data_IF_282226402295
#
_entry.id   IF_282226402295
#
_cell.length_a   1.000
_cell.length_b   1.000
_cell.length_c   1.000
_cell.angle_alpha   90.00
_cell.angle_beta   90.00
_cell.angle_gamma   90.00
#
_symmetry.space_group_name_H-M   'P 1'
#
loop_
_entity.id
_entity.type
_entity.pdbx_description
1 polymer ?
#
# COMPACT_ATOMS: atom_id res chain seq x y z
N UNK A 1 -5.90 -49.41 -16.18
CA UNK A 1 -5.87 -50.37 -17.04
C UNK A 1 -5.42 -52.04 -15.96
N UNK A 2 -4.29 -52.02 -15.65
CA UNK A 2 -4.53 -53.37 -14.73
C UNK A 2 -5.30 -53.24 -13.73
N UNK A 3 -5.70 -52.46 -12.92
CA UNK A 3 -6.48 -52.86 -11.81
C UNK A 3 -7.85 -53.00 -11.79
N UNK A 4 -8.26 -53.01 -13.30
CA UNK A 4 -9.74 -53.09 -13.48
C UNK A 4 -10.49 -54.29 -13.59
N UNK A 5 -9.25 -55.66 -13.29
CA UNK A 5 -9.60 -57.04 -13.89
C UNK A 5 -9.64 -58.18 -11.95
N UNK A 6 -8.44 -56.98 -11.48
CA UNK A 6 -8.64 -57.83 -10.39
C UNK A 6 -9.68 -57.92 -9.29
N UNK A 7 -10.25 -59.07 -8.96
CA UNK A 7 -11.55 -59.45 -7.92
C UNK A 7 -11.62 -58.66 -6.86
N UNK A 8 -12.87 -58.01 -6.14
CA UNK A 8 -13.02 -57.29 -5.15
C UNK A 8 -12.37 -57.57 -4.07
N UNK A 9 -11.97 -59.12 -3.95
CA UNK A 9 -11.42 -59.86 -2.27
C UNK A 9 -9.32 -58.97 -2.91
N UNK A 10 -9.33 -59.45 -3.60
CA UNK A 10 -8.05 -59.47 -4.59
C UNK A 10 -7.25 -57.80 -4.50
N UNK A 11 -8.27 -56.82 -4.23
CA UNK A 11 -8.41 -55.66 -4.59
C UNK A 11 -8.01 -55.12 -2.98
N UNK A 12 -8.94 -55.40 -2.59
CA UNK A 12 -8.80 -55.49 -1.03
C UNK A 12 -7.43 -55.87 0.08
N UNK A 13 -7.38 -56.92 -0.30
CA UNK A 13 -5.89 -57.19 0.12
C UNK A 13 -4.62 -56.71 -0.70
N UNK A 14 -4.33 -56.44 -1.93
CA UNK A 14 -3.80 -55.05 -1.99
C UNK A 14 -3.83 -54.25 -1.35
N UNK A 15 -4.93 -53.50 -1.15
CA UNK A 15 -4.30 -52.05 -1.00
C UNK A 15 -4.60 -52.44 0.89
N UNK A 16 -4.58 -53.17 1.39
CA UNK A 16 -4.27 -53.51 2.73
C UNK A 16 -3.06 -53.43 2.78
N UNK A 17 -2.35 -54.35 2.40
CA UNK A 17 -0.75 -54.33 2.20
C UNK A 17 0.16 -53.10 1.73
N UNK A 18 -0.74 -52.69 0.88
CA UNK A 18 -0.14 -51.11 0.57
C UNK A 18 -0.23 -50.13 1.49
N UNK A 19 -1.19 -50.71 2.31
CA UNK A 19 -1.63 -49.83 3.48
C UNK A 19 -0.45 -49.77 5.15
N UNK A 20 -0.59 -50.83 5.04
CA UNK A 20 0.63 -51.70 5.81
C UNK A 20 2.46 -51.30 5.53
N UNK A 21 2.42 -51.04 4.52
CA UNK A 21 3.65 -50.85 3.94
C UNK A 21 4.24 -49.15 3.62
N UNK A 22 3.50 -48.67 3.65
CA UNK A 22 2.73 -47.04 3.65
C UNK A 22 3.69 -46.45 5.10
N UNK A 23 2.45 -47.39 5.91
CA UNK A 23 2.33 -46.87 7.60
C UNK A 23 3.69 -47.13 7.67
N UNK A 24 4.46 -48.27 7.89
CA UNK A 24 5.46 -48.76 8.09
C UNK A 24 6.86 -47.94 7.70
N UNK A 25 6.85 -47.58 6.28
CA UNK A 25 7.81 -46.55 5.41
C UNK A 25 7.77 -45.58 6.34
N UNK A 26 6.32 -44.73 6.71
CA UNK A 26 5.93 -43.60 7.32
C UNK A 26 6.94 -43.70 8.91
N UNK A 27 6.70 -44.97 9.34
CA UNK A 27 7.32 -45.00 11.31
C UNK A 27 8.69 -45.25 10.54
N UNK A 28 9.20 -45.69 9.56
CA UNK A 28 11.08 -45.67 9.58
C UNK A 28 11.58 -44.14 9.43
N UNK A 29 10.34 -43.36 8.36
CA UNK A 29 10.78 -41.97 8.45
C UNK A 29 11.12 -40.85 9.43
N UNK A 30 10.01 -41.22 10.17
CA UNK A 30 10.20 -40.75 11.74
C UNK A 30 11.35 -41.22 12.46
N UNK A 31 11.28 -42.62 12.32
CA UNK A 31 12.64 -43.12 13.36
C UNK A 31 13.48 -42.93 13.28
N UNK A 32 14.50 -42.34 11.62
CA UNK A 32 15.43 -41.80 11.21
C UNK A 32 15.53 -40.46 11.42
N UNK A 33 14.46 -40.01 11.75
CA UNK A 33 15.09 -38.14 11.81
C UNK A 33 14.77 -37.34 10.71
N UNK A 34 14.44 -38.36 9.49
CA UNK A 34 14.24 -37.63 8.48
C UNK A 34 13.03 -36.51 8.42
N UNK A 35 12.66 -36.66 9.21
CA UNK A 35 11.04 -36.09 9.55
C UNK A 35 11.16 -35.39 10.82
N UNK A 36 12.48 -34.48 10.85
CA UNK A 36 11.94 -33.37 12.82
C UNK A 36 10.54 -32.90 12.59
N UNK A 37 10.02 -33.23 13.89
CA UNK A 37 8.94 -32.53 14.22
C UNK A 37 9.85 -31.75 15.32
N UNK A 38 10.25 -30.39 14.86
CA UNK A 38 10.72 -29.24 15.48
C UNK A 38 9.77 -28.55 15.72
N UNK A 39 8.79 -28.96 16.54
CA UNK A 39 8.04 -28.01 17.92
C UNK A 39 7.08 -27.52 16.50
N UNK A 40 6.97 -28.39 15.17
CA UNK A 40 5.73 -27.98 14.31
C UNK A 40 4.80 -28.87 14.51
N UNK A 41 3.73 -28.02 14.09
CA UNK A 41 1.98 -28.60 14.25
C UNK A 41 1.46 -29.64 13.23
N UNK A 42 2.70 -30.15 12.46
CA UNK A 42 2.49 -30.69 11.43
C UNK A 42 2.38 -32.27 11.13
N UNK A 43 1.91 -33.25 11.34
CA UNK A 43 1.78 -34.59 11.33
C UNK A 43 1.51 -34.96 9.28
N UNK A 44 1.87 -36.52 9.32
CA UNK A 44 1.86 -36.88 7.95
C UNK A 44 0.74 -37.42 8.06
N UNK A 45 -0.28 -37.65 6.94
CA UNK A 45 -1.07 -38.10 6.72
C UNK A 45 -1.46 -38.91 5.68
N UNK A 46 -1.78 -40.03 5.61
CA UNK A 46 -2.04 -41.33 4.75
C UNK A 46 -3.30 -41.52 4.29
N UNK A 47 -3.77 -40.87 2.73
CA UNK A 47 -5.10 -40.94 2.21
C UNK A 47 -5.09 -42.39 1.48
N UNK A 48 -6.11 -42.74 1.76
CA UNK A 48 -6.19 -44.02 1.50
C UNK A 48 -7.25 -44.07 -0.04
N UNK A 49 -7.45 -42.93 -0.18
CA UNK A 49 -8.59 -42.82 -1.91
C UNK A 49 -7.69 -42.31 -3.05
N UNK A 50 -6.04 -41.86 -3.04
CA UNK A 50 -5.57 -41.98 -4.15
C UNK A 50 -4.74 -42.84 -4.51
N UNK A 51 -4.80 -43.28 -5.87
CA UNK A 51 -3.98 -43.84 -6.70
C UNK A 51 -2.26 -44.01 -6.49
N UNK A 52 -1.57 -43.54 -6.16
CA UNK A 52 -0.41 -43.55 -6.21
C UNK A 52 0.34 -43.16 -4.72
N UNK A 53 1.40 -43.93 -4.54
CA UNK A 53 2.20 -43.56 -3.37
C UNK A 53 2.69 -42.03 -2.91
N UNK A 54 2.88 -41.39 -3.81
CA UNK A 54 3.22 -40.23 -4.10
C UNK A 54 2.14 -39.59 -3.50
N UNK A 55 0.77 -38.75 -3.96
CA UNK A 55 -0.19 -38.49 -4.15
C UNK A 55 -0.88 -39.29 -2.23
N UNK A 56 -1.02 -39.87 -2.07
CA UNK A 56 -1.61 -40.60 -0.95
C UNK A 56 -0.66 -39.66 0.46
N UNK A 57 0.64 -39.79 0.51
CA UNK A 57 1.04 -38.71 1.68
C UNK A 57 0.85 -37.47 1.27
N UNK A 58 0.12 -36.76 2.34
CA UNK A 58 0.04 -35.46 2.55
C UNK A 58 0.44 -35.24 3.88
N UNK A 59 0.53 -34.19 4.28
CA UNK A 59 1.22 -33.08 5.27
C UNK A 59 -0.21 -32.26 6.20
N UNK A 60 -0.62 -32.72 7.47
CA UNK A 60 -1.83 -32.50 7.76
C UNK A 60 -1.30 -31.06 9.32
N UNK A 61 -1.61 -29.97 9.10
CA UNK A 61 -1.65 -28.83 10.01
C UNK A 61 -2.75 -28.63 10.80
N UNK A 62 -3.17 -28.98 12.47
CA UNK A 62 -3.87 -28.48 12.91
C UNK A 62 -5.36 -29.69 12.49
N UNK A 63 -4.88 -30.46 12.12
CA UNK A 63 -6.01 -31.64 11.46
C UNK A 63 -6.36 -31.26 10.20
N UNK A 64 -6.31 -30.33 9.66
CA UNK A 64 -6.53 -30.10 8.08
C UNK A 64 -5.16 -30.45 6.87
N UNK A 65 -5.52 -31.04 6.21
CA UNK A 65 -4.55 -31.22 5.25
C UNK A 65 -3.78 -30.26 4.52
N UNK A 66 -2.73 -30.13 3.92
CA UNK A 66 -2.28 -29.10 3.29
C UNK A 66 -2.87 -28.76 2.17
N UNK A 67 -3.54 -29.76 1.21
CA UNK A 67 -4.19 -29.28 0.16
C UNK A 67 -5.43 -28.31 0.41
N UNK A 68 -5.86 -28.54 1.31
CA UNK A 68 -7.21 -28.09 2.06
C UNK A 68 -6.80 -26.62 2.39
N UNK A 69 -5.63 -26.30 2.82
CA UNK A 69 -5.69 -25.32 3.29
C UNK A 69 -5.83 -24.57 2.50
N UNK A 70 -6.11 -22.95 2.77
CA UNK A 70 -6.40 -21.70 2.37
C UNK A 70 -4.67 -21.49 1.42
N UNK A 71 -5.10 -20.67 0.12
CA UNK A 71 -3.58 -19.94 -0.60
C UNK A 71 -2.88 -19.34 0.25
N UNK A 72 -3.26 -18.33 1.33
CA UNK A 72 -2.83 -17.46 1.85
C UNK A 72 -2.04 -18.36 3.52
N UNK A 73 -2.72 -19.37 3.83
CA UNK A 73 -2.04 -20.13 4.84
C UNK A 73 -0.33 -21.14 3.92
N UNK A 74 -1.23 -21.69 2.98
CA UNK A 74 0.30 -22.59 1.53
C UNK A 74 1.69 -21.42 1.99
N UNK A 75 0.80 -20.23 1.45
CA UNK A 75 2.73 -19.30 1.32
C UNK A 75 2.77 -19.06 2.44
N UNK A 76 2.62 -19.38 3.61
CA UNK A 76 3.50 -18.58 4.48
C UNK A 76 3.98 -20.08 5.03
N UNK A 77 3.37 -21.00 5.18
CA UNK A 77 3.90 -22.18 5.06
C UNK A 77 5.53 -22.77 4.42
N UNK A 78 4.97 -22.32 3.29
CA UNK A 78 5.99 -22.24 2.30
C UNK A 78 7.76 -21.64 2.32
N UNK A 79 6.73 -20.16 3.16
CA UNK A 79 8.15 -19.54 3.79
C UNK A 79 8.99 -19.99 4.74
N UNK A 80 7.92 -20.36 6.03
CA UNK A 80 8.06 -21.15 6.91
C UNK A 80 9.46 -22.43 7.08
N UNK A 81 8.87 -23.03 6.04
CA UNK A 81 9.91 -24.11 5.63
C UNK A 81 10.84 -24.01 4.99
N UNK A 82 10.69 -22.88 3.65
CA UNK A 82 12.22 -22.43 3.11
C UNK A 82 13.58 -21.30 4.40
N UNK A 83 12.69 -21.54 5.33
CA UNK A 83 13.76 -20.64 6.24
C UNK A 83 14.22 -21.57 7.51
N UNK A 84 13.05 -22.65 7.58
CA UNK A 84 13.68 -23.47 8.93
C UNK A 84 14.19 -24.91 7.99
N UNK A 85 13.66 -25.49 7.53
CA UNK A 85 14.49 -26.47 7.05
C UNK A 85 15.37 -26.72 6.13
N UNK A 86 15.08 -26.12 4.65
CA UNK A 86 15.99 -25.30 3.78
C UNK A 86 17.23 -24.54 4.00
N UNK A 87 17.37 -23.36 4.49
CA UNK A 87 17.83 -23.00 4.88
C UNK A 87 19.79 -22.82 4.61
N UNK A 88 20.21 -24.22 4.95
CA UNK A 88 21.50 -24.70 4.38
C UNK A 88 21.45 -24.44 2.69
N UNK A 89 20.47 -25.15 1.95
CA UNK A 89 20.01 -25.39 0.92
C UNK A 89 19.83 -24.06 -0.11
N UNK A 90 18.57 -23.65 0.29
CA UNK A 90 17.84 -22.41 0.35
C UNK A 90 19.05 -21.21 0.05
N UNK A 91 19.41 -20.51 -0.92
CA UNK A 91 20.25 -19.25 -0.96
C UNK A 91 19.12 -18.16 -1.63
N UNK A 92 18.56 -17.97 -2.29
CA UNK A 92 17.75 -17.54 -3.13
C UNK A 92 16.12 -17.80 -2.71
N UNK A 93 15.49 -16.67 -2.26
CA UNK A 93 13.59 -17.20 -2.05
C UNK A 93 13.34 -15.97 -3.44
N UNK A 94 12.00 -16.21 -4.01
CA UNK A 94 11.30 -15.82 -5.09
C UNK A 94 10.26 -15.50 -4.64
N UNK A 95 9.41 -14.57 -4.36
CA UNK A 95 7.87 -14.80 -3.89
C UNK A 95 7.21 -13.91 -5.39
N UNK A 96 6.33 -14.01 -5.61
CA UNK A 96 5.48 -13.09 -6.42
C UNK A 96 4.02 -12.54 -5.60
N UNK A 97 3.72 -11.57 -5.57
CA UNK A 97 2.38 -11.29 -5.73
C UNK A 97 1.90 -11.75 -3.89
N UNK A 98 2.65 -11.79 -3.19
CA UNK A 98 2.03 -12.49 -1.76
C UNK A 98 0.94 -11.70 -1.21
N UNK A 99 0.56 -10.72 -0.79
CA UNK A 99 -0.93 -10.23 -0.55
C UNK A 99 -2.52 -10.90 -1.53
N UNK A 100 -2.14 -11.27 -2.79
CA UNK A 100 -3.13 -11.53 -3.29
C UNK A 100 -3.89 -12.62 -2.24
N UNK A 101 -3.72 -13.63 -1.53
CA UNK A 101 -3.86 -14.51 -0.74
C UNK A 101 -4.42 -14.37 0.60
N UNK A 102 -3.36 -13.10 1.24
CA UNK A 102 -3.05 -13.39 2.72
C UNK A 102 -4.04 -12.25 3.40
N UNK A 103 -4.38 -12.64 4.49
CA UNK A 103 -5.28 -11.64 4.86
C UNK A 103 -4.07 -10.51 5.64
N UNK A 104 -4.88 -9.35 6.01
CA UNK A 104 -4.18 -8.11 6.62
C UNK A 104 -2.95 -8.41 7.40
N UNK A 105 -3.36 -9.28 8.76
CA UNK A 105 -3.03 -10.16 9.75
C UNK A 105 -1.41 -11.20 9.45
N UNK A 106 -1.93 -12.02 8.10
CA UNK A 106 -0.38 -12.87 7.84
C UNK A 106 0.19 -12.25 7.00
N UNK A 107 -0.12 -11.47 5.86
CA UNK A 107 0.63 -10.09 5.76
C UNK A 107 2.09 -9.66 6.37
N UNK A 108 1.00 -9.21 7.57
CA UNK A 108 2.30 -8.72 8.70
C UNK A 108 3.40 -9.60 9.08
N UNK A 109 2.54 -11.11 9.32
CA UNK A 109 3.52 -12.22 9.39
C UNK A 109 4.22 -12.10 9.22
N UNK A 110 4.61 -12.91 7.44
CA UNK A 110 5.32 -12.44 6.21
C UNK A 110 5.79 -11.44 6.55
N UNK A 111 5.74 -10.17 6.46
CA UNK A 111 7.02 -9.21 6.44
C UNK A 111 7.27 -9.49 7.90
N UNK A 112 7.12 -9.44 8.90
CA UNK A 112 8.23 -10.16 10.24
C UNK A 112 8.81 -11.10 10.12
N UNK A 113 8.55 -12.31 9.00
CA UNK A 113 9.50 -13.13 9.14
C UNK A 113 10.34 -13.22 7.90
N UNK A 114 10.22 -12.24 7.05
CA UNK A 114 10.89 -11.66 6.02
C UNK A 114 12.20 -10.73 6.15
N UNK A 115 11.76 -9.77 7.70
CA UNK A 115 12.26 -8.68 8.29
C UNK A 115 13.80 -9.21 9.34
N UNK A 116 13.27 -10.50 9.32
CA UNK A 116 14.42 -11.20 10.41
C UNK A 116 14.91 -12.24 10.18
N UNK A 117 15.15 -12.16 8.79
CA UNK A 117 15.68 -13.35 8.00
C UNK A 117 17.37 -12.99 7.79
N UNK A 118 18.66 -13.38 8.03
CA UNK A 118 19.66 -12.84 7.48
C UNK A 118 20.66 -13.82 7.12
N UNK A 119 20.32 -14.89 6.06
CA UNK A 119 20.57 -16.32 5.48
C UNK A 119 20.16 -16.07 4.45
N UNK A 120 19.68 -15.85 3.88
CA UNK A 120 18.73 -15.87 2.60
C UNK A 120 18.62 -14.69 1.68
N UNK A 121 18.75 -14.41 0.09
CA UNK A 121 18.22 -13.10 -0.35
C UNK A 121 17.07 -13.67 -1.01
N UNK A 122 16.19 -12.17 -0.92
CA UNK A 122 14.83 -12.86 -0.74
C UNK A 122 14.25 -11.49 -2.08
N UNK A 123 14.31 -11.92 -3.26
CA UNK A 123 13.34 -10.93 -4.33
C UNK A 123 11.56 -10.85 -4.04
N UNK A 124 10.91 -9.98 -4.17
CA UNK A 124 9.70 -10.26 -4.10
C UNK A 124 9.10 -9.18 -4.94
N UNK A 125 8.41 -9.54 -5.77
CA UNK A 125 7.01 -8.91 -6.78
C UNK A 125 6.12 -8.56 -6.25
N UNK A 126 5.57 -7.12 -5.96
CA UNK A 126 4.51 -6.59 -5.11
C UNK A 126 3.84 -5.75 -5.19
N UNK A 127 2.30 -5.58 -5.48
CA UNK A 127 1.68 -4.26 -5.18
C UNK A 127 1.54 -3.63 -4.07
N UNK A 128 2.05 -4.35 -2.62
CA UNK A 128 1.56 -3.87 -1.52
C UNK A 128 2.32 -2.57 -1.25
N UNK A 129 1.62 -1.74 -1.20
CA UNK A 129 2.10 -0.89 0.41
C UNK A 129 2.54 -0.90 1.44
N UNK A 130 2.25 -1.83 1.87
CA UNK A 130 2.63 -2.67 3.14
C UNK A 130 3.95 -3.40 3.42
N UNK A 131 3.59 -4.26 2.16
CA UNK A 131 5.30 -4.80 1.92
C UNK A 131 6.40 -3.95 1.30
N UNK A 132 6.15 -2.83 0.44
CA UNK A 132 7.22 -2.30 0.09
C UNK A 132 8.04 -1.46 1.56
N UNK A 133 6.55 -0.74 2.16
CA UNK A 133 7.35 0.51 3.43
C UNK A 133 7.91 -0.54 4.38
N UNK A 134 7.43 -1.77 4.72
CA UNK A 134 7.81 -2.48 6.12
C UNK A 134 9.15 -2.78 5.69
N UNK A 135 9.80 -3.25 4.42
CA UNK A 135 11.10 -3.73 4.06
C UNK A 135 11.94 -3.05 3.45
N UNK A 136 11.29 -1.92 3.60
CA UNK A 136 12.71 -0.48 3.54
C UNK A 136 12.56 -0.30 2.27
N UNK A 137 12.44 1.35 2.08
CA UNK A 137 12.08 1.89 0.80
C UNK A 137 13.52 1.82 -0.01
N UNK A 138 14.48 1.76 0.62
CA UNK A 138 15.85 1.41 -0.13
C UNK A 138 16.65 0.80 -0.27
N UNK A 139 15.21 -0.31 -0.59
CA UNK A 139 15.59 -1.80 -1.16
C UNK A 139 14.75 -1.91 -2.21
N UNK A 140 13.80 -0.91 -2.56
CA UNK A 140 12.87 -1.35 -3.45
C UNK A 140 13.06 -1.03 -4.83
N UNK A 141 13.05 -1.86 -5.86
CA UNK A 141 13.07 -1.29 -7.40
C UNK A 141 12.06 -1.08 -8.06
N UNK A 142 12.01 -0.14 -8.70
CA UNK A 142 10.94 0.14 -9.36
C UNK A 142 11.32 -0.24 -11.12
N UNK A 143 10.03 -1.11 -11.64
CA UNK A 143 10.60 -1.50 -13.03
C UNK A 143 9.43 -0.58 -14.20
N UNK A 144 9.47 0.40 -15.06
CA UNK A 144 9.00 1.21 -15.88
C UNK A 144 9.53 0.70 -16.99
N UNK A 145 8.86 0.53 -18.11
CA UNK A 145 9.31 0.30 -19.59
C UNK A 145 10.51 -0.19 -19.71
N UNK A 146 10.51 -1.55 -19.26
CA UNK A 146 12.09 -2.10 -19.34
C UNK A 146 13.18 -1.80 -18.51
N UNK A 147 13.17 -0.49 -18.06
CA UNK A 147 13.97 0.11 -17.04
C UNK A 147 13.63 -0.41 -15.50
N UNK A 148 15.00 -0.17 -14.69
CA UNK A 148 15.21 -0.44 -13.34
C UNK A 148 15.38 0.91 -12.78
N UNK A 149 14.82 1.26 -11.91
CA UNK A 149 15.28 2.86 -11.04
C UNK A 149 14.66 2.17 -9.67
N UNK A 150 15.84 2.87 -8.60
CA UNK A 150 15.70 3.11 -7.22
C UNK A 150 15.90 4.10 -6.66
N UNK A 151 15.43 4.10 -5.04
CA UNK A 151 15.88 5.44 -4.45
C UNK A 151 17.23 5.08 -3.61
N UNK A 152 17.94 6.57 -4.34
CA UNK A 152 19.25 6.38 -3.65
C UNK A 152 19.30 7.43 -2.92
N UNK A 153 20.15 7.76 -2.34
CA UNK A 153 20.63 8.48 -1.19
C UNK A 153 19.68 9.56 -0.47
N UNK A 154 18.33 8.74 -0.21
CA UNK A 154 17.17 8.79 1.19
C UNK A 154 17.58 8.87 2.34
N UNK A 155 17.46 10.02 3.11
CA UNK A 155 18.01 10.11 4.61
C UNK A 155 16.88 9.09 5.60
N UNK A 156 18.01 8.82 6.57
CA UNK A 156 17.57 7.57 7.28
C UNK A 156 16.66 7.90 7.75
N UNK A 157 16.58 8.90 8.15
CA UNK A 157 14.90 8.93 9.04
C UNK A 157 13.71 8.58 8.22
N UNK A 158 13.91 8.95 6.57
CA UNK A 158 12.69 9.44 5.45
C UNK A 158 12.59 7.45 5.67
N UNK A 159 13.35 6.67 5.81
CA UNK A 159 13.23 5.50 5.49
C UNK A 159 12.70 4.78 6.45
N UNK A 160 12.74 5.61 7.78
CA UNK A 160 12.54 5.28 9.14
C UNK A 160 10.90 5.10 9.11
N UNK A 161 10.64 6.50 8.49
CA UNK A 161 9.32 7.15 8.70
C UNK A 161 8.57 6.00 7.86
N UNK A 162 8.48 5.86 6.44
CA UNK A 162 7.87 5.26 5.57
C UNK A 162 7.53 3.67 6.51
N UNK A 163 8.60 2.79 6.95
CA UNK A 163 8.98 1.78 7.75
C UNK A 163 7.85 1.73 8.63
N UNK A 164 7.48 2.85 9.40
CA UNK A 164 6.83 3.02 10.64
C UNK A 164 5.24 3.65 10.41
N UNK A 165 5.12 4.58 9.15
CA UNK A 165 3.87 4.94 9.17
C UNK A 165 2.88 4.00 8.79
N UNK A 166 1.87 5.01 9.55
CA UNK A 166 0.46 3.85 9.05
C UNK A 166 -0.03 4.63 7.94
N UNK A 167 0.62 5.19 7.01
CA UNK A 167 -0.23 5.97 5.66
C UNK A 167 0.51 5.00 4.69
N UNK A 168 0.41 4.52 3.77
CA UNK A 168 0.29 3.17 2.79
C UNK A 168 0.09 3.94 1.52
N UNK A 169 0.41 5.38 1.46
CA UNK A 169 0.23 5.58 0.08
C UNK A 169 1.75 5.51 -0.70
N UNK A 170 2.80 5.00 -0.57
CA UNK A 170 4.44 4.97 -0.75
C UNK A 170 4.09 4.60 -1.99
N UNK A 171 3.47 3.54 -2.39
CA UNK A 171 4.08 2.99 -3.90
C UNK A 171 2.73 3.63 -4.93
N UNK A 172 1.61 4.32 -4.30
CA UNK A 172 0.97 5.33 -5.39
C UNK A 172 1.78 6.38 -5.56
N UNK A 173 2.57 6.74 -4.50
CA UNK A 173 3.28 8.36 -4.51
C UNK A 173 4.42 7.93 -5.99
N UNK A 174 4.98 6.62 -5.22
CA UNK A 174 6.17 6.25 -5.99
C UNK A 174 5.90 5.88 -7.91
N UNK A 175 4.30 4.86 -8.03
CA UNK A 175 4.64 4.97 -9.12
C UNK A 175 3.91 6.17 -10.07
N UNK A 176 2.89 6.98 -9.63
CA UNK A 176 2.56 7.96 -10.01
C UNK A 176 3.70 9.04 -10.73
N UNK A 177 2.74 9.56 -12.04
CA UNK A 177 4.02 10.82 -12.58
C UNK A 177 3.46 11.42 -12.13
N UNK A 178 1.94 12.48 -11.90
CA UNK A 178 1.74 13.80 -11.80
C UNK A 178 1.11 13.46 -10.14
N UNK A 179 1.52 14.30 -9.50
CA UNK A 179 0.81 14.17 -8.08
C UNK A 179 1.03 15.43 -7.60
N UNK A 180 -0.38 15.04 -6.71
CA UNK A 180 -0.89 16.32 -6.04
C UNK A 180 -1.05 16.04 -4.49
N UNK A 181 0.18 16.79 -3.90
CA UNK A 181 0.49 15.94 -2.57
C UNK A 181 -0.55 17.39 -1.30
N UNK A 182 -1.59 17.17 -0.89
CA UNK A 182 -2.22 17.80 0.16
C UNK A 182 -2.17 17.77 1.84
N UNK A 183 -2.80 18.72 2.42
CA UNK A 183 -2.47 18.11 4.10
C UNK A 183 -3.05 17.18 4.46
N UNK A 184 -4.26 17.05 4.58
CA UNK A 184 -5.50 16.35 5.33
C UNK A 184 -6.57 15.94 4.46
N UNK A 185 -7.52 15.63 4.82
CA UNK A 185 -9.10 14.83 4.60
C UNK A 185 -9.20 16.37 3.75
N UNK A 186 -9.68 17.22 4.42
CA UNK A 186 -10.75 18.72 3.75
C UNK A 186 -9.44 18.71 2.34
N UNK A 187 -8.73 18.98 2.05
CA UNK A 187 -8.37 19.37 0.89
C UNK A 187 -8.69 18.48 0.01
N UNK A 188 -8.58 16.92 0.03
CA UNK A 188 -8.43 15.52 -0.23
C UNK A 188 -9.68 15.50 -0.78
N UNK A 189 -10.68 15.61 0.21
CA UNK A 189 -12.24 15.22 -0.48
C UNK A 189 -12.81 16.75 -1.90
N UNK A 190 -11.79 17.75 -1.69
CA UNK A 190 -12.77 18.67 -2.48
C UNK A 190 -11.33 19.23 -3.52
N UNK A 191 -9.91 18.24 -3.73
CA UNK A 191 -9.48 18.59 -4.79
C UNK A 191 -9.44 17.98 -5.79
N UNK A 192 -10.41 16.96 -6.08
CA UNK A 192 -10.70 16.32 -7.32
C UNK A 192 -11.96 17.23 -8.07
N UNK A 193 -12.97 17.48 -7.03
CA UNK A 193 -13.60 18.88 -7.85
C UNK A 193 -13.04 19.61 -7.96
N UNK A 194 -12.56 20.36 -7.26
CA UNK A 194 -11.47 21.93 -7.80
C UNK A 194 -11.01 21.31 -9.15
N UNK A 195 -10.24 20.31 -9.58
CA UNK A 195 -9.91 19.70 -10.54
C UNK A 195 -10.64 19.62 -11.79
N UNK A 196 -12.09 19.24 -11.50
CA UNK A 196 -13.27 18.80 -12.29
C UNK A 196 -13.88 20.08 -12.94
N UNK A 197 -13.52 21.58 -12.16
CA UNK A 197 -14.01 22.45 -12.46
C UNK A 197 -13.10 23.41 -13.24
N UNK A 198 -11.88 23.00 -12.97
CA UNK A 198 -10.53 23.62 -13.63
C UNK A 198 -10.52 23.31 -15.12
N UNK A 199 -10.61 21.87 -15.24
CA UNK A 199 -10.07 20.98 -16.46
C UNK A 199 -11.25 20.42 -17.78
N UNK A 200 -12.50 20.13 -17.19
CA UNK A 200 -13.69 19.25 -17.29
C UNK A 200 -13.38 17.92 -17.40
N UNK A 201 -12.29 17.55 -16.74
CA UNK A 201 -12.27 16.10 -16.66
C UNK A 201 -12.00 15.52 -15.05
N UNK A 202 -11.28 14.38 -15.07
CA UNK A 202 -11.17 13.74 -13.58
C UNK A 202 -9.31 13.74 -13.42
N UNK A 203 -8.59 13.77 -12.17
CA UNK A 203 -7.62 13.46 -12.07
C UNK A 203 -6.93 12.47 -13.06
N UNK A 204 -7.74 11.30 -12.76
CA UNK A 204 -7.25 9.86 -13.65
C UNK A 204 -7.23 10.37 -14.92
N UNK A 205 -8.07 10.69 -15.27
CA UNK A 205 -8.26 10.88 -16.98
C UNK A 205 -6.72 11.58 -17.79
N UNK A 206 -6.08 12.63 -16.55
CA UNK A 206 -4.78 13.11 -17.18
C UNK A 206 -3.64 12.27 -16.33
N UNK A 207 -3.75 11.40 -15.65
CA UNK A 207 -2.60 10.53 -15.03
C UNK A 207 -2.65 11.48 -14.04
N UNK A 208 -3.14 12.00 -13.25
CA UNK A 208 -2.53 12.71 -11.46
C UNK A 208 -3.72 12.07 -10.61
N UNK A 209 -2.59 11.77 -9.77
CA UNK A 209 -2.56 11.24 -8.60
C UNK A 209 -2.96 12.20 -7.42
N UNK A 210 -4.17 12.07 -6.59
CA UNK A 210 -3.89 13.02 -5.11
C UNK A 210 -3.64 12.47 -3.89
N UNK A 211 -3.20 12.85 -3.47
CA UNK A 211 -2.20 12.39 -2.55
C UNK A 211 -2.33 13.11 -0.77
N UNK A 212 -2.99 12.96 0.15
CA UNK A 212 -2.82 13.31 1.49
C UNK A 212 -1.98 13.14 2.58
N UNK A 213 -0.99 13.88 3.19
CA UNK A 213 0.30 13.38 4.02
C UNK A 213 -0.03 13.38 5.19
N UNK A 214 -1.58 13.57 5.51
CA UNK A 214 -1.65 13.09 7.26
C UNK A 214 -1.19 14.12 7.93
N UNK A 215 -0.37 15.35 7.30
CA UNK A 215 -0.17 16.87 8.12
C UNK A 215 1.30 16.75 8.36
N UNK A 216 2.02 15.69 7.91
CA UNK A 216 3.52 15.79 8.54
C UNK A 216 4.55 15.58 7.80
N UNK A 217 4.55 15.29 6.42
CA UNK A 217 5.33 15.06 5.86
C UNK A 217 5.31 15.15 4.43
N UNK A 218 5.47 16.28 3.97
CA UNK A 218 5.97 16.54 2.53
C UNK A 218 7.45 16.30 2.13
N UNK A 219 8.13 16.96 3.54
CA UNK A 219 9.69 16.70 3.10
C UNK A 219 10.24 15.46 2.92
N UNK A 220 9.52 14.66 3.32
CA UNK A 220 9.85 13.09 3.28
C UNK A 220 9.38 12.91 1.95
N UNK A 221 8.17 12.76 1.26
CA UNK A 221 7.49 12.50 -0.04
C UNK A 221 8.39 13.65 -1.21
N UNK A 222 8.97 14.86 -0.61
CA UNK A 222 9.58 15.90 -1.70
C UNK A 222 11.17 15.15 -1.76
N UNK A 223 11.60 14.73 -0.60
CA UNK A 223 13.06 13.56 -0.71
C UNK A 223 12.90 12.66 -1.87
N UNK A 224 11.88 11.85 -2.13
CA UNK A 224 11.71 10.77 -2.64
C UNK A 224 11.59 11.48 -4.23
N UNK A 225 10.69 12.18 -4.17
CA UNK A 225 10.63 13.68 -5.60
C UNK A 225 11.73 13.35 -6.55
N UNK A 226 12.70 14.09 -5.58
CA UNK A 226 14.08 14.70 -5.70
C UNK A 226 14.64 13.66 -6.57
N UNK A 227 14.68 12.33 -6.79
CA UNK A 227 15.41 11.52 -6.70
C UNK A 227 14.57 10.68 -8.39
N UNK A 228 13.59 11.25 -8.90
CA UNK A 228 12.68 11.41 -10.29
C UNK A 228 13.37 12.25 -11.45
N UNK A 229 13.10 12.18 -12.08
CA UNK A 229 13.07 13.29 -13.14
C UNK A 229 12.43 13.68 -14.23
N UNK A 230 11.36 12.58 -14.17
CA UNK A 230 10.04 12.23 -15.06
C UNK A 230 8.63 12.14 -13.86
N UNK A 231 9.35 12.43 -12.64
CA UNK A 231 7.73 12.48 -12.16
C UNK A 231 7.33 13.77 -11.51
N UNK A 232 6.45 14.23 -11.61
CA UNK A 232 6.03 15.87 -11.14
C UNK A 232 5.04 15.80 -9.85
N UNK A 233 5.32 16.91 -9.21
CA UNK A 233 4.71 16.66 -7.68
C UNK A 233 4.60 18.37 -7.42
N UNK A 234 3.26 18.44 -7.17
CA UNK A 234 3.32 20.18 -6.35
C UNK A 234 2.25 19.44 -5.03
N UNK A 235 2.75 20.43 -4.03
CA UNK A 235 2.82 20.33 -2.54
C UNK A 235 1.28 22.08 -2.52
N UNK A 236 0.45 21.20 -2.22
CA UNK A 236 -0.72 22.22 -1.57
C UNK A 236 -0.35 22.50 -0.28
N UNK A 237 0.02 23.50 0.51
CA UNK A 237 0.10 23.27 2.17
C UNK A 237 -0.67 25.01 2.33
N UNK A 238 -0.70 24.55 4.00
CA UNK A 238 -1.17 25.97 4.39
C UNK A 238 -0.02 26.63 4.91
N UNK A 239 -0.24 28.03 5.10
CA UNK A 239 0.96 29.12 5.50
C UNK A 239 1.17 29.36 6.88
N UNK A 240 0.26 28.47 7.79
CA UNK A 240 0.42 28.62 9.30
C UNK A 240 0.74 30.20 9.87
N UNK A 241 0.41 31.20 8.99
CA UNK A 241 0.52 33.05 9.15
C UNK A 241 2.18 33.44 9.23
N UNK A 242 2.79 32.29 8.38
CA UNK A 242 4.34 32.55 8.37
C UNK A 242 4.72 32.31 7.33
N UNK A 243 4.16 32.69 5.47
CA UNK A 243 4.56 31.95 4.66
C UNK A 243 6.23 32.23 4.54
N UNK A 244 6.94 33.12 4.99
CA UNK A 244 8.75 33.28 4.50
C UNK A 244 9.25 31.87 5.08
N UNK A 245 8.47 32.03 6.73
CA UNK A 245 9.15 30.54 7.53
C UNK A 245 8.93 29.29 7.52
N UNK A 246 7.52 28.92 6.99
CA UNK A 246 6.40 27.46 7.37
C UNK A 246 6.79 27.77 5.47
N UNK A 247 6.98 28.16 4.64
CA UNK A 247 6.69 27.58 3.45
C UNK A 247 8.10 28.32 2.74
N UNK A 248 8.34 29.24 2.14
CA UNK A 248 9.62 29.73 1.35
C UNK A 248 11.00 29.15 2.09
N UNK A 249 10.88 29.64 3.36
CA UNK A 249 12.65 28.85 3.46
C UNK A 249 12.45 27.18 4.15
N UNK A 250 11.37 27.19 4.77
CA UNK A 250 11.31 24.99 5.21
C UNK A 250 11.80 24.45 3.68
N UNK A 251 10.95 24.69 2.42
CA UNK A 251 10.82 24.01 1.23
C UNK A 251 12.34 24.55 0.28
N UNK A 252 13.21 25.53 0.73
CA UNK A 252 13.94 26.20 -0.16
C UNK A 252 14.72 25.26 -0.87
N UNK A 253 15.42 24.55 -0.07
CA UNK A 253 16.06 22.95 -0.90
C UNK A 253 15.40 22.45 -1.97
N UNK A 254 14.17 22.52 -2.06
CA UNK A 254 13.34 21.66 -3.54
C UNK A 254 13.43 22.65 -4.83
N UNK A 255 13.54 23.92 -4.29
CA UNK A 255 12.77 25.15 -5.54
C UNK A 255 14.02 24.80 -6.83
N UNK A 256 15.21 24.28 -6.19
CA UNK A 256 16.08 24.09 -7.77
C UNK A 256 15.41 22.57 -8.75
N UNK A 257 14.67 22.09 -8.05
CA UNK A 257 14.05 20.62 -8.98
C UNK A 257 12.78 21.55 -9.58
N UNK A 258 12.72 21.40 -10.99
CA UNK A 258 11.73 21.79 -12.19
C UNK A 258 10.65 20.62 -11.89
N UNK A 259 10.43 19.87 -11.14
CA UNK A 259 9.90 18.55 -11.01
C UNK A 259 8.83 18.85 -10.29
N UNK A 260 9.32 20.08 -9.05
CA UNK A 260 8.70 19.85 -8.07
C UNK A 260 8.29 21.33 -7.83
N UNK A 261 7.18 21.48 -7.79
CA UNK A 261 6.26 22.69 -6.91
C UNK A 261 5.79 22.87 -5.37
N UNK A 262 5.59 24.13 -4.68
CA UNK A 262 5.00 24.36 -3.09
C UNK A 262 4.06 25.12 -3.64
N UNK A 263 3.18 25.30 -3.28
CA UNK A 263 1.93 26.10 -3.56
C UNK A 263 1.47 26.92 -2.14
N UNK A 264 0.84 27.70 -1.51
CA UNK A 264 0.44 28.33 -0.53
C UNK A 264 0.19 29.67 -0.88
N UNK A 265 -0.74 30.27 0.00
CA UNK A 265 -1.24 31.37 -0.09
C UNK A 265 -0.31 32.43 0.30
N UNK A 266 -0.15 33.54 -0.63
CA UNK A 266 1.40 34.50 0.08
C UNK A 266 0.68 35.36 1.31
N UNK A 267 -0.95 35.50 1.75
CA UNK A 267 -1.22 36.60 2.34
C UNK A 267 -1.23 35.19 3.97
N UNK A 268 -0.89 36.13 4.93
CA UNK A 268 -0.66 35.64 6.19
C UNK A 268 -1.54 35.78 6.88
N UNK A 269 -2.47 36.45 6.46
CA UNK A 269 -4.33 36.38 7.19
C UNK A 269 -4.89 35.07 6.63
N UNK A 270 -4.62 34.33 5.52
CA UNK A 270 -5.23 33.43 4.58
C UNK A 270 -4.28 32.02 5.30
N UNK A 271 -4.11 31.57 6.47
CA UNK A 271 -3.30 31.12 7.00
C UNK A 271 -3.79 29.11 6.75
N UNK A 272 -4.82 29.14 6.51
CA UNK A 272 -5.30 27.60 6.20
C UNK A 272 -6.05 27.40 4.87
N UNK A 273 -6.08 26.60 4.62
CA UNK A 273 -7.17 26.13 3.83
C UNK A 273 -8.77 26.15 3.86
N UNK A 274 -9.25 26.02 4.80
CA UNK A 274 -10.79 26.56 5.24
C UNK A 274 -10.62 27.94 5.31
N UNK A 275 -9.39 28.93 5.74
CA UNK A 275 -9.44 30.50 5.60
C UNK A 275 -9.66 30.79 4.45
N UNK A 276 -8.72 30.51 3.56
CA UNK A 276 -8.85 30.54 2.04
C UNK A 276 -10.50 30.48 1.59
N UNK A 277 -10.92 29.32 1.54
CA UNK A 277 -12.60 29.15 0.87
C UNK A 277 -13.29 30.06 1.21
N UNK A 278 -13.56 30.21 2.81
CA UNK A 278 -14.05 31.28 3.63
C UNK A 278 -13.79 32.65 2.93
N UNK A 279 -13.08 33.34 2.65
CA UNK A 279 -12.88 34.43 2.44
C UNK A 279 -12.83 34.75 0.88
N UNK A 280 -12.59 33.87 -0.32
CA UNK A 280 -12.96 34.25 -1.23
C UNK A 280 -14.68 34.06 -1.55
N UNK A 281 -14.72 32.77 -0.80
CA UNK A 281 -16.74 32.93 -0.62
C UNK A 281 -17.49 33.33 0.36
N UNK A 282 -16.79 34.18 1.11
CA UNK A 282 -18.21 34.77 1.61
C UNK A 282 -19.47 34.57 1.89
N UNK A 283 -19.91 35.53 0.91
CA UNK A 283 -21.16 35.78 0.33
C UNK A 283 -21.92 34.36 0.36
N UNK A 284 -21.00 33.48 -0.80
CA UNK A 284 -21.79 32.49 -1.41
C UNK A 284 -22.00 31.32 -0.06
N UNK A 285 -20.92 31.16 0.93
CA UNK A 285 -20.96 30.25 2.03
C UNK A 285 -21.92 30.66 3.36
N UNK A 286 -22.28 32.20 3.34
CA UNK A 286 -22.95 32.21 4.04
C UNK A 286 -24.31 32.49 3.91
N UNK A 287 -24.47 32.08 2.47
CA UNK A 287 -26.31 31.88 2.33
C UNK A 287 -26.54 30.44 2.08
N UNK A 288 -25.62 30.17 1.70
CA UNK A 288 -25.74 28.38 1.50
C UNK A 288 -26.33 27.48 2.01
N UNK A 289 -26.04 27.71 4.04
CA UNK A 289 -27.16 26.83 4.35
C UNK A 289 -26.23 25.36 4.64
N UNK A 290 -24.96 25.57 4.72
CA UNK A 290 -24.38 24.18 4.82
C UNK A 290 -23.60 23.88 6.48
N UNK A 291 -24.59 25.04 7.27
CA UNK A 291 -24.56 24.48 8.86
C UNK A 291 -25.44 25.60 9.67
N UNK A 292 -26.23 24.78 10.70
CA UNK A 292 -26.74 25.53 11.23
C UNK A 292 -26.07 26.78 12.23
N UNK A 293 -24.69 26.79 11.84
CA UNK A 293 -24.36 27.68 13.39
C UNK A 293 -24.15 28.97 12.30
N UNK A 294 -24.31 29.78 13.86
CA UNK A 294 -23.80 31.68 13.08
C UNK A 294 -22.78 31.46 12.76
N UNK A 295 -21.72 30.83 13.80
CA UNK A 295 -20.42 31.16 13.18
C UNK A 295 -19.58 29.76 11.81
N UNK A 296 -19.65 30.09 10.69
CA UNK A 296 -19.47 29.12 9.71
C UNK A 296 -17.87 29.29 9.86
N UNK A 297 -17.48 30.13 9.59
CA UNK A 297 -15.45 30.02 9.70
C UNK A 297 -15.01 29.26 11.20
N UNK A 298 -15.83 29.39 11.85
CA UNK A 298 -15.31 28.91 13.49
C UNK A 298 -15.67 27.10 13.51
N UNK A 299 -17.00 27.34 12.60
CA UNK A 299 -17.30 25.69 12.34
C UNK A 299 -16.41 24.92 11.26
N UNK A 300 -15.95 25.48 9.90
CA UNK A 300 -15.03 24.90 9.06
C UNK A 300 -13.62 24.77 9.62
N UNK A 301 -13.08 25.40 10.41
CA UNK A 301 -11.50 25.12 11.03
C UNK A 301 -12.15 23.63 12.17
N UNK A 302 -12.99 24.26 12.61
CA UNK A 302 -13.21 22.65 13.76
C UNK A 302 -13.37 21.18 13.24
N UNK A 303 -14.84 21.54 11.91
CA UNK A 303 -15.24 20.19 11.43
C UNK A 303 -14.61 20.03 9.87
N UNK A 304 -13.53 20.50 9.73
CA UNK A 304 -12.71 20.13 8.59
C UNK A 304 -13.16 19.34 7.63
N UNK A 305 -13.13 17.94 7.82
CA UNK A 305 -13.65 17.32 6.74
C UNK A 305 -14.83 17.27 6.52
N UNK A 306 -16.40 17.11 7.63
CA UNK A 306 -17.35 17.09 7.34
C UNK A 306 -17.72 18.62 6.93
N UNK A 307 -17.33 19.57 6.89
CA UNK A 307 -17.24 20.99 5.98
C UNK A 307 -17.00 20.40 4.34
N UNK A 308 -15.88 20.13 4.66
CA UNK A 308 -15.74 19.59 3.05
C UNK A 308 -16.25 18.46 2.25
N UNK A 309 -16.93 18.14 3.13
CA UNK A 309 -17.95 16.88 2.46
C UNK A 309 -19.01 17.73 2.10
N UNK A 310 -19.66 18.29 3.33
CA UNK A 310 -21.07 19.46 2.83
C UNK A 310 -20.80 20.29 1.34
N UNK A 311 -19.46 20.85 1.32
CA UNK A 311 -19.31 21.74 0.46
C UNK A 311 -19.18 21.10 -0.66
N UNK A 312 -18.56 20.10 -0.86
CA UNK A 312 -18.62 18.76 -2.33
C UNK A 312 -20.22 18.42 -2.36
N UNK A 313 -21.08 18.06 -1.85
CA UNK A 313 -22.78 18.30 -2.48
C UNK A 313 -23.02 19.37 -2.28
N UNK A 314 -22.64 20.40 -2.25
CA UNK A 314 -23.30 21.58 -2.59
C UNK A 314 -22.61 21.95 -3.94
N UNK A 315 -21.64 21.52 -4.36
CA UNK A 315 -20.76 22.05 -5.51
C UNK A 315 -21.16 21.09 -6.69
N UNK A 316 -22.11 19.73 -6.03
CA UNK A 316 -22.33 18.85 -7.31
C UNK A 316 -23.45 19.11 -7.24
N UNK A 317 -24.43 19.40 -6.77
CA UNK A 317 -26.03 19.47 -6.84
C UNK A 317 -26.49 20.73 -7.36
N UNK A 318 -25.89 21.88 -6.17
CA UNK A 318 -26.35 22.97 -6.61
C UNK A 318 -25.68 24.01 -7.84
N UNK A 319 -25.92 24.64 -8.42
CA UNK A 319 -25.13 25.47 -9.57
C UNK A 319 -24.46 26.73 -9.08
N UNK A 320 -23.80 26.20 -7.61
CA UNK A 320 -22.88 27.09 -6.66
C UNK A 320 -21.79 26.80 -7.55
N UNK A 321 -21.20 25.74 -7.62
CA UNK A 321 -20.23 25.52 -8.96
C UNK A 321 -19.92 26.77 -9.93
N UNK A 322 -20.52 27.34 -10.21
CA UNK A 322 -20.36 28.27 -11.41
C UNK A 322 -19.76 29.56 -10.84
N UNK A 323 -20.26 30.10 -9.40
CA UNK A 323 -20.13 31.37 -8.62
C UNK A 323 -18.77 30.84 -7.50
N UNK A 324 -18.37 29.78 -7.36
CA UNK A 324 -17.40 29.41 -6.29
C UNK A 324 -16.28 30.10 -6.76
N UNK A 325 -15.38 30.28 -5.99
CA UNK A 325 -13.90 30.75 -6.28
C UNK A 325 -13.17 30.24 -5.37
N UNK A 326 -11.93 29.09 -6.86
CA UNK A 326 -11.09 28.30 -6.24
C UNK A 326 -9.80 29.37 -5.84
N UNK A 327 -9.41 29.24 -4.42
CA UNK A 327 -8.50 29.90 -4.01
C UNK A 327 -7.17 29.51 -5.15
N UNK A 328 -6.37 31.45 -5.20
CA UNK A 328 -5.30 31.27 -6.87
C UNK A 328 -3.78 30.19 -6.29
N UNK A 329 -3.67 29.83 -5.10
CA UNK A 329 -2.72 28.92 -5.26
C UNK A 329 -3.03 27.61 -5.15
N UNK A 330 -4.10 27.20 -5.12
CA UNK A 330 -4.64 25.89 -5.57
C UNK A 330 -4.60 25.71 -7.24
N UNK A 331 -5.53 26.98 -7.77
CA UNK A 331 -5.94 26.83 -8.74
C UNK A 331 -4.39 26.87 -9.83
N UNK A 332 -3.30 27.62 -9.19
CA UNK A 332 -2.11 27.59 -10.47
C UNK A 332 -0.98 26.13 -9.92
N UNK A 333 -1.59 25.41 -8.56
CA UNK A 333 -1.12 24.32 -8.40
C UNK A 333 -1.92 23.54 -9.24
N UNK A 334 -2.90 23.17 -9.35
CA UNK A 334 -4.04 21.91 -10.47
C UNK A 334 -3.37 22.45 -11.79
N UNK A 335 -3.25 23.96 -12.34
CA UNK A 335 -2.46 23.94 -13.66
C UNK A 335 -1.42 23.47 -14.03
N UNK A 336 -0.38 23.61 -13.10
CA UNK A 336 0.52 23.69 -13.13
C UNK A 336 1.02 22.16 -13.06
N UNK A 337 0.54 21.14 -12.79
CA UNK A 337 1.00 19.95 -12.82
C UNK A 337 0.27 19.54 -13.86
N UNK A 338 -0.53 19.53 -14.69
CA UNK A 338 -1.06 19.19 -15.96
C UNK A 338 0.39 19.98 -17.17
N UNK A 339 0.83 21.34 -17.35
CA UNK A 339 1.89 21.37 -18.15
C UNK A 339 3.02 20.81 -18.22
N UNK A 340 3.39 20.74 -19.63
CA UNK A 340 4.73 19.56 -19.82
C UNK A 340 6.07 20.25 -19.45
#
# INVERSE_FOLDING_TARGET
MYLDNISAENRAKVNHQYRINSLNFLHTLRKDELLKENGSEFQLHFDESENSFRDSISAVKNGVDIKNLGQGEKVLLGVENAYSHLKETVKILLIEEPENHLSFQNLQKLVNMLSSNTGVQVFIGTHSNMIASRLGVDNLHFLDNGQISKLEGLNRDTIRFFQKSTNQNLLNFTLGKKIILVEGNAEYILMEKFFEMIHSKKPEDLNVSIISVDGLSFERYLEIAACFVDKKVVVITDNDSDYVGNVQSKYSSYQQFQNIKVSSDLDNDNQTFEICIYKNNKALLDSSGLTKSKDLQGYMLREKAEFALRLLEHLETDNISKKFIIPNYIKEAIEWIIKD
#
